data_IF_145534686106
#
_entry.id   IF_145534686106
#
_cell.length_a   1.000
_cell.length_b   1.000
_cell.length_c   1.000
_cell.angle_alpha   90.00
_cell.angle_beta   90.00
_cell.angle_gamma   90.00
#
_symmetry.space_group_name_H-M   'P 1'
#
loop_
_entity.id
_entity.type
_entity.pdbx_description
1 polymer ?
#
# COMPACT_ATOMS: atom_id res chain seq x y z
N UNK A 1 -17.10 -7.64 -7.25
CA UNK A 1 -16.94 -8.16 -5.66
C UNK A 1 -15.88 -7.39 -4.76
N UNK A 2 -16.16 -6.39 -4.03
CA UNK A 2 -14.77 -5.31 -3.14
C UNK A 2 -14.00 -6.93 -2.73
N UNK A 3 -12.97 -5.97 -2.94
CA UNK A 3 -11.61 -6.72 -2.23
C UNK A 3 -11.36 -6.86 -0.48
N UNK A 4 -11.28 -8.12 0.09
CA UNK A 4 -11.07 -8.56 1.31
C UNK A 4 -10.18 -7.84 2.22
N UNK A 5 -10.20 -7.54 3.53
CA UNK A 5 -8.63 -7.13 3.92
C UNK A 5 -7.74 -7.87 3.83
N UNK A 6 -7.53 -8.77 3.58
CA UNK A 6 -6.47 -9.46 3.68
C UNK A 6 -5.44 -9.46 2.05
N UNK A 7 -6.83 -9.49 1.61
CA UNK A 7 -6.21 -8.86 -0.39
C UNK A 7 -5.96 -7.78 -0.40
N UNK A 8 -6.38 -6.90 0.23
CA UNK A 8 -5.93 -5.26 0.18
C UNK A 8 -4.71 -4.76 0.77
N UNK A 9 -4.33 -5.54 2.22
CA UNK A 9 -2.84 -5.22 2.83
C UNK A 9 -2.28 -5.83 2.05
N UNK A 10 -2.57 -7.41 1.19
CA UNK A 10 -1.04 -7.92 0.38
C UNK A 10 -0.95 -6.93 -0.76
N UNK A 11 -1.86 -5.77 -1.68
CA UNK A 11 -1.42 -5.07 -2.29
C UNK A 11 -1.39 -3.74 -1.89
N UNK A 12 -1.40 -3.41 -0.62
CA UNK A 12 -0.72 -2.58 -0.06
C UNK A 12 0.41 -2.38 0.16
N UNK A 13 0.97 -3.67 0.95
CA UNK A 13 2.48 -3.77 1.29
C UNK A 13 3.19 -4.30 -0.21
N UNK A 14 2.73 -4.49 -1.46
CA UNK A 14 3.50 -4.73 -2.67
C UNK A 14 3.28 -3.25 -3.49
N UNK A 15 2.41 -2.48 -3.17
CA UNK A 15 2.79 -1.16 -3.40
C UNK A 15 3.41 -0.08 -2.86
N UNK A 16 3.55 -0.25 -1.36
CA UNK A 16 4.62 0.29 -0.58
C UNK A 16 6.11 -0.30 -0.96
N UNK A 17 6.14 -0.99 -1.34
CA UNK A 17 7.18 -1.95 -1.81
C UNK A 17 8.43 -1.08 -2.83
N UNK A 18 7.18 -0.71 -3.60
CA UNK A 18 7.70 0.23 -4.88
C UNK A 18 8.70 0.87 -4.62
N UNK A 19 9.19 1.86 -5.57
CA UNK A 19 10.20 2.74 -5.75
C UNK A 19 9.00 4.34 -6.49
N UNK A 20 8.30 4.00 -5.99
CA UNK A 20 7.10 5.36 -6.55
C UNK A 20 7.00 6.31 -5.75
N UNK A 21 6.56 7.51 -5.89
CA UNK A 21 6.36 8.26 -5.51
C UNK A 21 4.77 8.17 -4.37
N UNK A 22 5.04 9.29 -2.78
CA UNK A 22 3.48 8.73 -2.64
C UNK A 22 1.95 9.01 -3.20
N UNK A 23 2.27 9.90 -4.34
CA UNK A 23 0.55 10.18 -4.80
C UNK A 23 0.37 9.62 -5.62
N UNK A 24 1.38 9.05 -6.65
CA UNK A 24 1.76 7.30 -7.11
C UNK A 24 0.70 6.15 -6.60
N UNK A 25 1.94 5.58 -5.13
CA UNK A 25 1.35 5.22 -4.35
C UNK A 25 -0.28 5.13 -3.96
N UNK A 26 -0.82 6.79 -3.49
CA UNK A 26 -2.59 6.75 -3.56
C UNK A 26 -3.15 6.53 -4.76
N UNK A 27 -3.11 6.79 -5.58
CA UNK A 27 -3.29 6.58 -7.14
C UNK A 27 -3.67 5.25 -7.52
N UNK A 28 -2.74 4.40 -7.62
CA UNK A 28 -2.25 2.95 -7.72
C UNK A 28 -3.52 2.22 -6.86
N UNK A 29 -3.99 2.62 -5.30
CA UNK A 29 -4.29 1.85 -4.27
C UNK A 29 -5.62 2.63 -4.55
N UNK A 30 -6.40 3.53 -5.05
CA UNK A 30 -7.50 3.99 -5.54
C UNK A 30 -8.24 3.17 -6.85
N UNK A 31 -7.27 2.91 -7.94
CA UNK A 31 -7.88 2.31 -8.75
C UNK A 31 -8.13 0.24 -8.38
N UNK A 32 -7.84 0.35 -7.60
CA UNK A 32 -8.22 -1.35 -6.83
C UNK A 32 -9.59 -1.24 -6.86
N UNK A 33 -10.04 -2.49 -6.64
CA UNK A 33 -12.10 -2.30 -6.89
C UNK A 33 -11.90 -2.56 -4.84
N UNK A 34 -12.05 -1.69 -4.40
CA UNK A 34 -12.16 -1.37 -3.25
C UNK A 34 -13.31 -1.57 -2.33
N UNK A 35 -14.04 -1.89 -1.32
CA UNK A 35 -14.73 -1.42 -0.67
C UNK A 35 -14.99 0.07 -0.16
N UNK A 36 -16.07 0.78 -0.38
CA UNK A 36 -16.20 1.90 0.57
C UNK A 36 -15.78 2.37 1.68
N UNK A 37 -15.34 1.38 2.54
CA UNK A 37 -14.65 1.23 4.04
C UNK A 37 -13.41 1.66 3.52
N UNK A 38 -12.75 0.81 2.75
CA UNK A 38 -11.03 1.10 2.42
C UNK A 38 -11.03 2.01 1.41
N UNK A 39 -11.90 2.29 0.10
CA UNK A 39 -11.91 4.02 -0.60
C UNK A 39 -11.48 4.64 0.49
N UNK A 40 -12.21 5.00 1.66
CA UNK A 40 -12.19 6.21 2.71
C UNK A 40 -10.99 6.08 3.41
N UNK A 41 -10.60 4.97 3.96
CA UNK A 41 -9.19 4.83 4.44
C UNK A 41 -7.90 5.10 4.05
N UNK A 42 -7.67 5.06 2.67
CA UNK A 42 -6.64 4.93 1.38
C UNK A 42 -6.93 6.73 1.23
N UNK A 43 -8.02 7.56 1.12
CA UNK A 43 -8.21 9.03 1.27
C UNK A 43 -7.71 9.96 2.32
N UNK A 44 -7.46 9.01 3.88
CA UNK A 44 -7.09 9.37 4.83
C UNK A 44 -5.33 9.51 4.91
N UNK A 45 -4.99 8.92 3.72
CA UNK A 45 -3.17 9.11 3.27
C UNK A 45 -2.51 10.59 3.35
N UNK A 46 -1.80 10.73 4.30
CA UNK A 46 -1.27 12.02 3.78
C UNK A 46 0.27 11.64 2.93
N UNK A 47 0.87 12.40 2.58
CA UNK A 47 1.69 12.13 1.72
C UNK A 47 2.84 11.54 2.97
N UNK A 48 3.12 12.24 3.85
CA UNK A 48 4.49 12.34 4.92
C UNK A 48 3.97 10.79 5.27
N UNK A 49 2.94 10.14 6.00
CA UNK A 49 3.00 9.01 5.65
C UNK A 49 2.66 8.10 4.82
N UNK A 50 2.57 8.09 3.50
CA UNK A 50 2.75 6.96 2.50
C UNK A 50 4.63 7.08 2.27
N UNK A 51 5.02 8.23 2.44
CA UNK A 51 6.55 7.87 2.25
C UNK A 51 7.41 7.29 3.33
N UNK A 52 6.82 7.94 4.70
CA UNK A 52 7.39 6.71 5.69
C UNK A 52 7.40 5.32 5.56
N UNK A 53 5.47 5.07 5.79
CA UNK A 53 5.16 3.69 5.03
C UNK A 53 5.92 3.24 4.26
N UNK A 54 6.30 3.50 2.78
CA UNK A 54 7.44 2.95 2.00
C UNK A 54 8.65 2.89 2.65
N UNK A 55 9.28 3.57 3.07
CA UNK A 55 10.84 3.27 3.86
C UNK A 55 10.83 2.52 4.89
N UNK A 56 9.81 2.34 5.54
CA UNK A 56 9.80 1.07 6.32
C UNK A 56 9.98 0.05 5.54
N UNK A 57 8.06 -0.39 4.41
CA UNK A 57 8.60 -1.53 3.91
C UNK A 57 9.39 -1.64 3.04
N UNK A 58 10.12 -1.09 2.51
CA UNK A 58 11.80 -1.25 2.02
C UNK A 58 12.64 -1.99 2.68
N UNK A 59 12.82 -1.04 3.91
CA UNK A 59 13.87 -1.41 4.70
C UNK A 59 13.94 -2.79 5.97
N UNK A 60 12.70 -3.03 5.71
CA UNK A 60 12.43 -4.26 6.90
C UNK A 60 11.52 -5.38 6.06
N UNK A 61 10.47 -5.08 5.08
CA UNK A 61 9.48 -5.64 3.91
C UNK A 61 10.59 -6.87 3.25
N UNK A 62 11.44 -6.57 2.73
CA UNK A 62 12.72 -7.32 2.08
C UNK A 62 13.04 -8.34 2.90
N UNK A 63 13.01 -8.19 4.30
CA UNK A 63 13.55 -9.61 5.12
C UNK A 63 12.66 -11.17 4.30
N UNK A 64 10.86 -10.91 4.01
CA UNK A 64 10.61 -11.92 3.69
C UNK A 64 11.11 -12.81 2.70
N UNK A 65 11.78 -11.93 1.22
CA UNK A 65 12.15 -12.27 0.34
C UNK A 65 13.68 -13.11 -0.09
N UNK A 66 14.16 -13.14 1.15
CA UNK A 66 15.66 -13.87 1.11
C UNK A 66 15.55 -15.49 1.87
N UNK A 67 14.17 -15.65 1.67
CA UNK A 67 14.23 -17.17 3.04
C UNK A 67 13.18 -18.22 1.58
N UNK A 68 13.88 -17.53 -0.14
CA UNK A 68 13.61 -19.13 -0.68
C UNK A 68 14.56 -19.46 -1.50
#
# INVERSE_FOLDING_TARGET
>A
MSLDIATFQSILLETLSSQDEPDVIKATLQQEALSPALQNYVQTFEPEMVEIAAELVKKWGKRLSKLQ
#
